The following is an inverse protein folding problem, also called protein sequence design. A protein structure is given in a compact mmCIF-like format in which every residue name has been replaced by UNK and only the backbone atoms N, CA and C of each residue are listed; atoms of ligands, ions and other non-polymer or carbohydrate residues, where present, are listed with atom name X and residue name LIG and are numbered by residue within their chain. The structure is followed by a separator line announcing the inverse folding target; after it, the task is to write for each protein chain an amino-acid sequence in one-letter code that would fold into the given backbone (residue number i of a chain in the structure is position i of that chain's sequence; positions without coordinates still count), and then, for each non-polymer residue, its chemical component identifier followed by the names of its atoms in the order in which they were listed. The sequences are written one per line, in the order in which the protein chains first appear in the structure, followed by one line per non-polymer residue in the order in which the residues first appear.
data_IF_224544441870
#
_entry.id   IF_224544441870
#
_cell.length_a   1.000
_cell.length_b   1.000
_cell.length_c   1.000
_cell.angle_alpha   90.00
_cell.angle_beta   90.00
_cell.angle_gamma   90.00
#
_symmetry.space_group_name_H-M   'P 1'
#
loop_
_entity.id
_entity.type
_entity.pdbx_description
1 polymer ?
#
# COMPACT_ATOMS: atom_id res chain seq x y z
N UNK A 1 -13.38 -11.56 3.43
CA UNK A 1 -11.45 -11.87 3.02
C UNK A 1 -10.63 -10.78 3.86
N UNK A 2 -10.22 -11.44 4.86
CA UNK A 2 -9.27 -10.50 5.75
C UNK A 2 -7.75 -10.34 5.24
N UNK A 3 -7.31 -11.52 4.78
CA UNK A 3 -5.94 -11.75 4.25
C UNK A 3 -5.29 -11.31 2.93
N UNK A 4 -6.63 -10.67 2.10
CA UNK A 4 -6.73 -10.10 0.79
C UNK A 4 -5.44 -9.76 0.26
N UNK A 5 -4.92 -8.73 1.20
CA UNK A 5 -3.23 -7.87 0.95
C UNK A 5 -2.09 -8.86 1.24
N UNK A 6 -1.70 -9.45 0.42
CA UNK A 6 0.21 -9.98 0.68
C UNK A 6 1.12 -9.28 0.43
N UNK A 7 2.42 -9.20 0.39
CA UNK A 7 3.35 -9.11 -0.33
C UNK A 7 3.44 -8.93 -2.15
N UNK A 8 3.60 -7.90 -2.76
CA UNK A 8 2.93 -7.60 -4.28
C UNK A 8 2.27 -7.59 -4.66
N UNK A 9 0.73 -7.36 -3.38
CA UNK A 9 -0.50 -6.94 -3.79
C UNK A 9 -0.49 -5.32 -4.01
N UNK A 10 -0.98 -4.95 -5.43
CA UNK A 10 -1.52 -3.31 -5.57
C UNK A 10 -2.09 -2.90 -4.67
N UNK A 11 -2.33 -2.12 -4.36
CA UNK A 11 -3.39 -1.02 -3.67
C UNK A 11 -3.21 0.18 -3.99
N UNK A 12 -4.37 1.04 -3.46
CA UNK A 12 -4.20 2.38 -3.05
C UNK A 12 -3.74 2.96 -1.65
N UNK A 13 -2.62 4.15 -1.98
CA UNK A 13 -2.35 4.60 -0.42
C UNK A 13 -2.51 6.13 -0.62
N UNK A 14 -2.65 6.72 0.76
CA UNK A 14 -2.92 7.71 0.48
C UNK A 14 -1.35 8.62 0.47
N UNK A 15 -1.41 9.74 -0.77
CA UNK A 15 -0.40 10.47 -0.49
C UNK A 15 0.49 10.78 1.04
N UNK A 16 2.03 10.71 0.94
CA UNK A 16 2.16 11.23 2.15
C UNK A 16 2.77 13.04 2.35
N UNK A 17 3.42 13.26 0.78
CA UNK A 17 3.60 14.67 0.49
C UNK A 17 2.63 15.92 0.58
N UNK A 18 3.50 16.90 1.32
CA UNK A 18 2.58 17.91 1.27
C UNK A 18 1.97 18.79 0.25
N UNK A 19 0.42 18.82 0.38
CA UNK A 19 -0.10 19.82 -0.38
C UNK A 19 -0.28 18.67 -2.13
N UNK A 20 -0.42 17.68 -1.49
CA UNK A 20 -1.26 16.02 -2.75
C UNK A 20 -2.15 15.85 -1.93
N UNK A 21 -3.38 15.81 -1.90
CA UNK A 21 -4.68 15.23 -1.74
C UNK A 21 -4.81 14.17 -2.30
N UNK A 22 -4.40 12.89 -2.07
CA UNK A 22 -4.98 11.79 -3.02
C UNK A 22 -4.35 10.48 -2.78
N UNK A 23 -5.11 10.14 -3.85
CA UNK A 23 -4.66 8.14 -3.37
C UNK A 23 -4.17 7.84 -4.98
N UNK A 24 -2.55 6.67 -4.34
CA UNK A 24 -1.87 6.66 -5.75
C UNK A 24 -1.53 5.12 -5.81
N UNK A 25 -1.42 4.58 -6.46
CA UNK A 25 -0.85 2.91 -6.70
C UNK A 25 0.48 2.99 -5.91
N UNK A 26 0.26 1.91 -5.15
CA UNK A 26 1.88 1.27 -4.27
C UNK A 26 1.24 -0.34 -4.16
N UNK A 27 2.49 -0.97 -3.97
CA UNK A 27 2.79 -2.34 -3.62
C UNK A 27 3.04 -2.58 -2.53
N UNK A 28 2.51 -3.65 -1.83
CA UNK A 28 2.98 -4.03 -0.55
C UNK A 28 4.14 -5.34 -0.67
N UNK A 29 5.44 -4.49 -0.13
CA UNK A 29 6.80 -4.73 0.24
C UNK A 29 6.62 -6.08 1.64
N UNK A 30 5.75 -5.79 2.59
CA UNK A 30 5.90 -5.94 4.00
C UNK A 30 4.24 -6.14 4.26
N UNK A 31 3.74 -6.79 4.98
CA UNK A 31 2.84 -6.97 5.80
C UNK A 31 3.58 -7.61 7.30
N UNK A 32 3.06 -6.56 8.52
CA UNK A 32 3.46 -7.38 9.65
C UNK A 32 2.62 -8.40 10.40
N UNK A 33 3.69 -9.19 11.62
CA UNK A 33 3.34 -10.27 12.00
C UNK A 33 1.91 -10.72 12.13
N UNK A 34 1.19 -9.41 13.07
CA UNK A 34 -0.06 -8.66 13.51
C UNK A 34 -0.92 -8.57 12.49
N UNK A 35 -0.72 -8.69 11.01
CA UNK A 35 -1.74 -8.21 9.88
C UNK A 35 -2.04 -7.08 9.78
N UNK A 36 -1.19 -6.03 10.75
CA UNK A 36 -2.20 -4.38 11.19
C UNK A 36 -1.71 -3.76 9.91
N UNK A 37 -0.33 -3.90 10.08
CA UNK A 37 0.54 -2.72 9.57
C UNK A 37 0.95 -2.73 7.70
N UNK A 38 0.94 -2.28 7.07
CA UNK A 38 1.93 -2.53 5.42
C UNK A 38 2.89 -1.80 5.47
N UNK A 39 4.00 -2.49 5.10
CA UNK A 39 5.38 -1.58 4.47
C UNK A 39 4.91 -1.55 3.20
N UNK A 40 4.68 -0.78 2.37
CA UNK A 40 4.58 -0.14 0.71
C UNK A 40 5.62 0.90 0.16
N UNK A 41 5.86 0.49 -1.31
CA UNK A 41 6.29 1.39 -2.04
C UNK A 41 5.44 1.68 -3.53
N UNK A 42 5.67 2.93 -3.61
CA UNK A 42 4.93 3.65 -4.44
C UNK A 42 5.26 2.91 -5.98
N UNK A 43 3.92 2.61 -6.58
CA UNK A 43 4.26 2.18 -8.16
C UNK A 43 4.51 3.02 -9.11
N UNK A 44 5.45 3.04 -9.69
CA UNK A 44 6.42 3.62 -10.66
C UNK A 44 7.36 4.62 -10.16
N UNK A 45 8.05 4.78 -9.21
CA UNK A 45 8.70 5.35 -8.32
C UNK A 45 9.62 4.92 -7.23
N UNK A 46 10.32 4.10 -8.36
CA UNK A 46 11.22 3.01 -7.61
C UNK A 46 12.16 4.23 -6.53
N UNK A 47 12.47 5.25 -6.70
CA UNK A 47 13.41 6.10 -6.34
C UNK A 47 12.86 6.60 -4.86
N UNK A 48 11.91 6.72 -4.47
CA UNK A 48 11.05 7.14 -3.42
C UNK A 48 11.25 5.89 -2.36
N UNK A 49 11.24 6.15 -1.22
CA UNK A 49 11.58 4.75 -0.18
C UNK A 49 10.09 4.13 -0.05
N UNK A 50 10.57 3.32 1.03
CA UNK A 50 9.43 2.50 1.41
C UNK A 50 8.71 3.47 2.69
N UNK A 51 6.85 3.42 2.73
CA UNK A 51 6.68 4.06 3.90
C UNK A 51 5.31 3.05 4.71
N UNK A 52 5.52 3.30 5.71
CA UNK A 52 4.21 2.39 7.00
C UNK A 52 3.17 3.15 7.06
N UNK A 53 2.14 2.17 6.55
CA UNK A 53 0.47 3.00 6.45
C UNK A 53 0.05 1.34 7.47
N UNK A 54 -1.43 1.83 8.26
CA UNK A 54 -2.26 0.77 8.76
C UNK A 54 -3.15 0.46 7.32
N UNK A 55 -3.26 -1.84 7.87
CA UNK A 55 -4.37 -2.23 6.33
C UNK A 55 -5.50 -1.80 6.07
N UNK A 56 -6.05 -0.95 7.25
CA UNK A 56 -7.61 -0.12 6.46
C UNK A 56 -7.35 0.86 6.33
N UNK A 57 -6.49 1.74 6.07
CA UNK A 57 -5.95 3.20 5.44
C UNK A 57 -5.49 2.61 4.32
N UNK A 58 -5.86 1.73 3.28
CA UNK A 58 -5.37 1.45 1.92
C UNK A 58 -6.77 1.10 1.54
N UNK A 59 -7.21 1.27 0.00
CA UNK A 59 -7.91 0.73 -0.77
C UNK A 59 -7.58 -0.94 -1.72
N UNK A 60 -8.00 -2.11 -1.37
CA UNK A 60 -7.72 -3.04 -2.26
C UNK A 60 -7.72 -3.00 -3.78
N UNK A 61 -6.83 -2.94 -4.39
CA UNK A 61 -7.72 -3.23 -5.95
C UNK A 61 -7.61 -4.56 -6.40
N UNK A 62 -8.95 -4.95 -6.64
CA UNK A 62 -8.97 -6.10 -7.02
C UNK A 62 -8.11 -6.84 -8.32
N UNK A 63 -7.88 -7.79 -7.66
CA UNK A 63 -7.33 -8.41 -9.43
C UNK A 63 -8.11 -9.09 -9.86
N UNK A 64 -8.49 -9.17 -10.88
CA UNK A 64 -9.34 -9.05 -11.89
C UNK A 64 -8.85 -10.76 -12.39
N UNK A 65 -8.78 -11.83 -11.79
CA UNK A 65 -8.62 -13.27 -12.59
C UNK A 65 -8.78 -13.05 -14.20
#
# INVERSE_FOLDING_TARGET
MWDALTKGSKCLAKSTEPGEDGYYLAIVEEVSPDGKTLTLKWFGYPSLGTFKTRRLAVGLLATVK
#
